data_IF_548802234007
#
_entry.id   IF_548802234007
#
_cell.length_a   1.000
_cell.length_b   1.000
_cell.length_c   1.000
_cell.angle_alpha   90.00
_cell.angle_beta   90.00
_cell.angle_gamma   90.00
#
_symmetry.space_group_name_H-M   'P 1'
#
loop_
_entity.id
_entity.type
_entity.pdbx_description
1 polymer ?
#
# COMPACT_ATOMS: atom_id res chain seq x y z
N UNK A 1 22.19 21.88 -9.67
CA UNK A 1 21.21 21.70 -9.01
C UNK A 1 20.57 20.80 -10.28
N UNK A 2 19.88 19.52 -9.24
CA UNK A 2 18.66 18.72 -10.28
C UNK A 2 17.49 18.93 -9.96
N UNK A 3 17.07 19.48 -10.90
CA UNK A 3 15.62 19.97 -11.00
C UNK A 3 14.08 18.78 -10.85
N UNK A 4 13.50 19.55 -10.35
CA UNK A 4 12.19 18.85 -10.40
C UNK A 4 11.62 18.75 -12.16
N UNK A 5 11.84 18.75 -12.56
CA UNK A 5 11.93 18.43 -14.55
C UNK A 5 12.85 17.74 -14.60
N UNK A 6 13.72 16.97 -14.03
CA UNK A 6 14.43 15.23 -14.04
C UNK A 6 13.38 14.19 -13.52
N UNK A 7 12.86 14.86 -12.81
CA UNK A 7 11.90 13.66 -12.78
C UNK A 7 10.63 13.07 -13.26
N UNK A 8 10.37 14.31 -13.62
CA UNK A 8 8.98 14.38 -15.11
C UNK A 8 10.13 13.31 -16.40
N UNK A 9 11.57 13.27 -16.83
CA UNK A 9 11.76 12.71 -17.99
C UNK A 9 11.46 10.87 -17.82
N UNK A 10 10.66 10.92 -18.33
CA UNK A 10 10.37 9.21 -18.48
C UNK A 10 11.09 8.20 -19.37
N UNK A 11 11.13 7.35 -18.99
CA UNK A 11 11.85 6.67 -19.91
C UNK A 11 10.60 6.52 -21.04
N UNK A 12 11.02 6.37 -22.48
CA UNK A 12 10.18 6.41 -23.69
C UNK A 12 10.20 4.92 -24.19
N UNK A 13 10.99 4.03 -23.68
CA UNK A 13 10.30 2.60 -23.52
C UNK A 13 9.31 2.21 -22.79
N UNK A 14 9.10 3.29 -21.87
CA UNK A 14 8.06 2.67 -21.10
C UNK A 14 6.43 2.86 -21.67
N UNK A 15 5.66 2.09 -22.21
CA UNK A 15 4.80 1.67 -23.35
C UNK A 15 3.40 2.63 -21.97
N UNK A 16 3.56 3.08 -21.09
CA UNK A 16 1.82 3.13 -20.23
C UNK A 16 2.51 4.79 -19.66
N UNK A 17 1.84 5.35 -18.99
CA UNK A 17 2.10 6.64 -18.54
C UNK A 17 2.10 6.24 -16.84
N UNK A 18 2.91 5.56 -17.01
CA UNK A 18 3.14 4.37 -15.78
C UNK A 18 4.79 4.09 -15.31
N UNK A 19 5.44 4.43 -13.89
CA UNK A 19 7.07 3.77 -14.33
C UNK A 19 6.88 3.38 -12.57
N UNK A 20 8.21 3.30 -12.34
CA UNK A 20 9.05 2.67 -11.19
C UNK A 20 9.90 3.02 -10.78
N UNK A 21 10.59 3.33 -9.78
CA UNK A 21 11.67 3.79 -8.87
C UNK A 21 12.79 2.90 -9.80
N UNK A 22 12.37 1.85 -10.25
CA UNK A 22 13.74 0.38 -10.68
C UNK A 22 13.60 1.06 -12.51
N UNK A 23 12.79 1.69 -12.80
CA UNK A 23 13.15 1.43 -14.34
C UNK A 23 13.53 3.00 -14.62
N UNK A 24 12.92 4.05 -13.71
CA UNK A 24 13.26 5.32 -13.95
C UNK A 24 15.09 5.45 -13.47
N UNK A 25 15.38 4.56 -12.48
CA UNK A 25 16.83 4.86 -11.95
C UNK A 25 17.70 4.23 -13.17
N UNK A 26 17.32 2.46 -13.91
CA UNK A 26 17.94 2.40 -14.98
C UNK A 26 17.72 4.19 -15.92
N UNK A 27 16.65 4.24 -16.29
CA UNK A 27 16.93 4.87 -17.26
C UNK A 27 17.61 6.59 -17.38
N UNK A 28 17.55 6.68 -15.70
CA UNK A 28 18.69 7.99 -15.26
C UNK A 28 20.20 7.36 -15.36
N UNK A 29 20.22 6.58 -14.90
CA UNK A 29 21.91 5.79 -14.90
C UNK A 29 22.00 5.67 -16.64
N UNK A 30 21.17 5.31 -17.55
CA UNK A 30 22.07 5.44 -18.59
C UNK A 30 22.21 6.96 -19.29
N UNK A 31 21.95 7.76 -18.77
CA UNK A 31 22.30 9.15 -18.96
C UNK A 31 23.50 9.60 -17.85
N UNK A 32 24.41 8.57 -17.01
CA UNK A 32 24.82 8.67 -15.99
C UNK A 32 25.02 9.62 -15.33
N UNK A 33 23.52 10.34 -14.65
CA UNK A 33 23.32 11.28 -13.34
C UNK A 33 23.45 10.58 -11.94
N UNK A 34 23.47 9.55 -11.77
CA UNK A 34 23.42 8.32 -10.99
C UNK A 34 24.78 7.58 -11.10
N UNK A 35 25.09 6.85 -10.01
CA UNK A 35 26.26 5.75 -10.39
C UNK A 35 25.61 4.61 -9.26
N UNK A 36 24.64 5.00 -8.92
CA UNK A 36 23.98 3.96 -7.39
C UNK A 36 22.28 4.43 -7.32
N UNK A 37 21.83 3.06 -6.95
CA UNK A 37 20.59 3.34 -6.58
C UNK A 37 20.13 4.19 -5.43
N UNK A 38 21.06 4.03 -4.74
CA UNK A 38 21.32 4.53 -3.28
C UNK A 38 21.69 5.84 -3.33
N UNK A 39 22.06 6.90 -4.20
CA UNK A 39 22.42 7.68 -4.65
C UNK A 39 21.45 8.34 -5.41
N UNK A 40 20.56 7.99 -6.28
CA UNK A 40 19.26 7.79 -6.63
C UNK A 40 18.00 7.71 -5.48
N UNK A 41 17.58 7.05 -4.69
CA UNK A 41 17.37 7.59 -3.67
C UNK A 41 16.93 8.61 -2.89
N UNK A 42 18.20 8.26 -2.40
CA UNK A 42 19.12 9.80 -1.02
C UNK A 42 18.34 11.19 -2.11
N UNK A 43 18.48 11.26 -3.56
CA UNK A 43 18.04 12.62 -4.76
C UNK A 43 16.63 12.70 -4.51
N UNK A 44 15.55 11.19 -4.69
CA UNK A 44 14.31 11.37 -5.01
C UNK A 44 13.71 12.30 -3.16
N UNK A 45 14.18 11.36 -2.17
CA UNK A 45 13.82 12.07 -0.79
C UNK A 45 14.22 13.70 -0.67
N UNK A 46 15.13 13.74 -1.28
CA UNK A 46 15.33 15.26 -0.85
C UNK A 46 14.53 15.90 -1.89
N UNK A 47 13.84 15.94 -3.01
CA UNK A 47 13.20 16.21 -3.97
C UNK A 47 11.48 16.87 -3.36
N UNK A 48 11.29 16.19 -2.57
CA UNK A 48 10.15 16.29 -1.28
C UNK A 48 8.82 16.13 -2.40
N UNK A 49 8.94 15.61 -3.73
CA UNK A 49 7.83 15.99 -4.57
C UNK A 49 6.78 14.94 -4.63
N UNK A 50 6.47 14.10 -3.44
CA UNK A 50 5.94 12.87 -3.16
C UNK A 50 5.40 12.92 -1.88
N UNK A 51 4.56 12.43 -1.11
CA UNK A 51 4.19 12.18 0.31
C UNK A 51 5.23 10.63 0.76
N UNK A 52 5.40 10.84 2.07
CA UNK A 52 5.96 9.56 2.80
C UNK A 52 5.52 7.96 2.06
N UNK A 53 6.65 7.45 2.00
CA UNK A 53 5.60 6.14 2.18
C UNK A 53 5.23 5.59 2.59
N UNK A 54 3.70 5.05 3.13
CA UNK A 54 2.84 4.48 3.89
C UNK A 54 3.27 3.11 4.44
N UNK A 55 3.34 2.90 5.19
CA UNK A 55 3.52 1.55 5.81
C UNK A 55 2.13 0.87 6.51
N UNK A 56 1.99 -0.31 7.32
CA UNK A 56 1.21 -0.57 8.21
C UNK A 56 0.93 0.58 8.99
N UNK A 57 1.62 0.83 9.94
CA UNK A 57 1.64 1.26 11.03
C UNK A 57 1.02 2.60 10.98
N UNK A 58 1.52 3.51 9.93
CA UNK A 58 1.31 5.03 9.68
C UNK A 58 -0.36 4.73 8.77
N UNK A 59 -0.32 3.74 7.93
CA UNK A 59 -1.12 3.65 7.66
C UNK A 59 -2.33 3.93 8.05
N UNK A 60 -2.32 3.17 9.47
CA UNK A 60 -3.44 2.53 10.65
C UNK A 60 -3.82 4.17 11.37
N UNK A 61 -2.11 4.84 11.88
CA UNK A 61 -2.65 6.10 12.23
C UNK A 61 -3.24 7.04 11.43
N UNK A 62 -2.67 7.31 10.30
CA UNK A 62 -3.39 8.20 9.38
C UNK A 62 -5.25 7.78 9.52
N UNK A 63 -5.64 6.90 8.88
CA UNK A 63 -6.77 6.37 8.77
C UNK A 63 -7.47 6.63 10.19
N UNK A 64 -7.16 6.63 11.41
CA UNK A 64 -7.71 7.08 12.55
C UNK A 64 -8.87 5.87 12.54
N UNK A 65 -8.48 4.59 11.97
CA UNK A 65 -9.22 3.37 12.10
C UNK A 65 -9.00 2.52 13.46
N UNK A 66 -9.87 2.34 14.12
CA UNK A 66 -10.27 0.96 15.02
C UNK A 66 -10.12 0.11 14.59
N UNK A 67 -9.80 -0.38 13.21
CA UNK A 67 -9.81 -1.43 12.78
C UNK A 67 -8.57 -2.22 13.41
N UNK A 68 -8.82 -3.48 14.21
CA UNK A 68 -7.75 -4.31 14.77
C UNK A 68 -6.45 -4.19 14.37
N UNK A 69 -5.32 -4.17 14.65
CA UNK A 69 -4.28 -4.11 13.80
C UNK A 69 -4.36 -5.82 13.37
N UNK A 70 -4.71 -6.73 14.00
CA UNK A 70 -4.78 -8.28 13.76
C UNK A 70 -5.99 -8.40 12.05
N UNK A 71 -6.88 -7.74 11.64
CA UNK A 71 -7.66 -7.70 10.95
C UNK A 71 -6.62 -7.20 9.39
N UNK A 72 -6.09 -6.12 9.99
CA UNK A 72 -5.18 -5.89 8.58
C UNK A 72 -4.36 -6.64 8.36
N UNK A 73 -3.34 -7.47 9.44
CA UNK A 73 -2.53 -8.49 9.88
C UNK A 73 -2.89 -9.92 8.56
N UNK A 74 -3.81 -10.37 9.30
CA UNK A 74 -4.76 -11.52 8.23
C UNK A 74 -4.63 -11.13 7.02
N UNK A 75 -5.35 -9.76 6.87
CA UNK A 75 -5.29 -9.87 5.29
C UNK A 75 -4.27 -9.56 4.60
N UNK A 76 -3.15 -8.72 5.04
CA UNK A 76 -2.22 -8.97 4.31
C UNK A 76 -1.39 -10.32 4.03
N UNK A 77 -1.35 -11.14 5.23
CA UNK A 77 -0.71 -12.37 5.11
C UNK A 77 -1.73 -13.26 4.06
N UNK A 78 -3.10 -12.90 4.00
CA UNK A 78 -3.91 -13.81 2.91
C UNK A 78 -3.19 -13.60 1.69
N UNK A 79 -3.34 -12.25 1.38
CA UNK A 79 -3.01 -11.84 -0.23
C UNK A 79 -1.41 -11.91 -0.03
N UNK A 80 -0.38 -11.78 0.55
CA UNK A 80 1.13 -12.78 0.97
C UNK A 80 1.14 -14.11 -0.27
N UNK A 81 0.38 -15.08 0.63
CA UNK A 81 -0.31 -16.30 -0.19
C UNK A 81 -0.62 -16.45 -1.39
N UNK A 82 -1.33 -15.48 -1.70
CA UNK A 82 -1.65 -15.03 -2.86
C UNK A 82 -0.88 -14.82 -3.93
N UNK A 83 0.47 -14.17 -3.17
CA UNK A 83 1.66 -13.85 -4.54
C UNK A 83 1.14 -11.86 -5.02
N UNK A 84 0.06 -11.66 -4.32
CA UNK A 84 -0.28 -10.41 -4.74
C UNK A 84 0.72 -9.08 -4.51
N UNK A 85 0.84 -8.39 -5.16
CA UNK A 85 1.67 -6.90 -4.48
C UNK A 85 0.89 -6.22 -3.92
N UNK A 86 0.84 -6.13 -2.68
CA UNK A 86 -0.02 -4.86 -1.97
C UNK A 86 1.02 -3.59 -2.02
N UNK A 87 0.12 -2.51 -2.62
CA UNK A 87 0.24 -1.17 -2.91
C UNK A 87 -0.61 -0.20 -1.62
N UNK A 88 0.02 0.47 -1.50
CA UNK A 88 -0.62 1.65 -0.95
C UNK A 88 -0.33 3.00 -1.59
N UNK A 89 -1.81 3.06 -2.17
CA UNK A 89 -1.96 4.50 -2.95
C UNK A 89 -2.37 6.11 -2.31
N UNK A 90 -1.62 6.93 -2.83
CA UNK A 90 -2.18 8.31 -2.53
C UNK A 90 -2.16 8.84 -3.91
N UNK A 91 -2.94 9.84 -3.98
CA UNK A 91 -3.40 10.82 -4.75
C UNK A 91 -2.22 12.47 -4.53
N UNK A 92 -1.82 12.42 -4.96
CA UNK A 92 -0.74 13.88 -5.42
C UNK A 92 -0.92 14.83 -6.70
N UNK A 93 -0.84 15.76 -6.15
CA UNK A 93 -0.99 17.40 -7.17
C UNK A 93 0.69 17.76 -7.11
N UNK A 94 1.56 17.74 -8.19
CA UNK A 94 2.79 18.67 -8.24
C UNK A 94 2.84 19.14 -9.25
N UNK A 95 3.35 20.73 -9.17
CA UNK A 95 3.24 21.29 -10.27
C UNK A 95 2.37 21.20 -11.03
N UNK A 96 0.94 21.43 -11.01
CA UNK A 96 -0.18 21.54 -11.84
C UNK A 96 -0.46 20.04 -12.78
N UNK A 97 0.60 18.84 -12.26
CA UNK A 97 0.38 17.84 -12.51
C UNK A 97 -0.34 16.35 -11.92
N UNK A 98 -1.05 15.99 -11.87
CA UNK A 98 -1.76 14.68 -10.86
C UNK A 98 -1.45 13.41 -10.92
N UNK A 99 -1.01 12.83 -9.94
CA UNK A 99 -0.34 11.41 -9.90
C UNK A 99 -1.07 10.47 -8.95
N UNK A 100 -1.03 9.59 -9.35
CA UNK A 100 -1.39 8.20 -8.42
C UNK A 100 0.51 8.05 -8.39
N UNK A 101 0.26 8.19 -6.88
CA UNK A 101 1.97 7.53 -6.20
C UNK A 101 1.64 6.14 -5.50
N UNK A 102 2.68 5.30 -5.69
CA UNK A 102 1.96 4.16 -5.02
C UNK A 102 3.67 3.55 -4.34
N UNK A 103 3.20 2.68 -2.95
CA UNK A 103 4.83 2.15 -2.51
C UNK A 103 3.93 1.03 -1.82
N UNK A 104 4.93 0.16 -2.17
CA UNK A 104 4.96 -1.11 -2.14
C UNK A 104 6.06 -1.58 -0.67
N UNK A 105 5.38 -3.08 0.42
CA UNK A 105 5.81 -2.98 1.10
C UNK A 105 7.41 -2.96 1.54
N UNK A 106 8.19 -3.11 0.39
CA UNK A 106 9.43 -3.06 0.96
C UNK A 106 10.39 -1.14 -0.34
N UNK A 107 9.21 -0.76 -0.03
CA UNK A 107 9.53 0.87 -0.27
C UNK A 107 9.77 1.11 -1.93
N UNK A 108 9.49 0.00 -2.71
CA UNK A 108 9.34 0.49 -3.88
C UNK A 108 8.29 1.11 -4.63
N UNK A 109 8.85 2.19 -5.63
CA UNK A 109 7.97 3.15 -5.42
C UNK A 109 7.31 2.74 -7.08
N UNK A 110 6.09 3.59 -7.22
CA UNK A 110 5.62 3.59 -8.35
C UNK A 110 4.55 4.96 -8.31
N UNK A 111 4.77 5.32 -9.80
CA UNK A 111 4.12 6.66 -10.28
C UNK A 111 2.88 6.38 -11.61
N UNK A 112 1.98 7.15 -11.41
CA UNK A 112 1.72 6.94 -12.47
C UNK A 112 0.58 8.75 -12.86
N UNK A 113 0.84 9.43 -14.40
CA UNK A 113 0.28 10.39 -14.49
C UNK A 113 -1.52 10.00 -14.68
N UNK A 114 -2.19 11.10 -13.92
CA UNK A 114 -4.00 11.06 -14.09
C UNK A 114 -4.32 12.43 -14.62
N UNK A 115 -5.49 12.38 -15.38
CA UNK A 115 -6.01 13.56 -15.70
C UNK A 115 -6.54 14.06 -14.76
N UNK A 116 -7.68 13.77 -13.97
CA UNK A 116 -8.36 14.62 -12.77
C UNK A 116 -8.41 13.57 -11.65
N UNK A 117 -9.03 13.67 -10.72
CA UNK A 117 -9.35 13.10 -9.60
C UNK A 117 -10.63 12.57 -9.38
N UNK A 118 -11.15 12.08 -10.75
CA UNK A 118 -12.22 11.45 -10.92
C UNK A 118 -12.28 10.06 -10.94
N UNK A 119 -12.94 9.44 -10.14
CA UNK A 119 -12.79 8.00 -10.66
C UNK A 119 -12.42 6.96 -11.82
N UNK A 120 -12.95 7.45 -12.73
CA UNK A 120 -12.56 6.87 -14.08
C UNK A 120 -10.80 6.97 -14.33
N UNK A 121 -10.87 8.22 -14.01
CA UNK A 121 -8.65 8.38 -14.36
C UNK A 121 -8.22 7.90 -13.26
N UNK A 122 -8.49 7.83 -12.28
CA UNK A 122 -8.32 6.62 -11.30
C UNK A 122 -8.49 5.37 -11.47
N UNK A 123 -9.21 4.98 -11.70
CA UNK A 123 -9.40 3.41 -12.51
C UNK A 123 -8.26 3.06 -12.89
N UNK A 124 -8.16 3.82 -14.14
CA UNK A 124 -7.47 3.77 -15.45
C UNK A 124 -6.15 3.85 -14.89
N UNK A 125 -5.24 4.70 -14.14
CA UNK A 125 -4.74 4.89 -13.11
C UNK A 125 -3.71 3.37 -12.51
N UNK A 126 -4.74 3.04 -12.19
CA UNK A 126 -4.59 1.75 -11.31
C UNK A 126 -4.50 0.57 -11.98
N UNK A 127 -4.83 0.35 -13.25
CA UNK A 127 -5.31 0.09 -14.52
C UNK A 127 -3.24 -0.80 -14.54
N UNK A 128 -2.85 0.87 -15.04
CA UNK A 128 -1.53 1.09 -15.58
C UNK A 128 -0.76 0.00 -14.29
N UNK A 129 -0.57 0.50 -12.80
CA UNK A 129 -0.09 -0.23 -11.63
C UNK A 129 -0.17 -1.90 -12.12
N UNK A 130 -0.96 -2.49 -12.01
CA UNK A 130 -1.13 -3.95 -12.62
C UNK A 130 -0.39 -4.51 -13.91
N UNK A 131 -0.61 -3.10 -15.08
CA UNK A 131 -0.20 -3.73 -16.39
C UNK A 131 1.66 -3.55 -16.21
N UNK A 132 2.07 -2.70 -15.38
CA UNK A 132 3.31 -2.24 -15.18
C UNK A 132 4.05 -3.11 -14.54
N UNK A 133 3.30 -3.77 -13.29
CA UNK A 133 4.17 -5.19 -12.51
C UNK A 133 3.74 -6.33 -12.81
N UNK A 134 2.73 -6.18 -14.04
CA UNK A 134 2.37 -7.85 -14.35
C UNK A 134 1.56 -8.59 -13.27
N UNK A 135 1.50 -8.14 -12.36
CA UNK A 135 0.51 -9.04 -11.29
C UNK A 135 -0.66 -8.29 -10.48
N UNK A 136 -1.55 -9.46 -9.90
CA UNK A 136 -2.10 -9.33 -8.97
C UNK A 136 -2.36 -8.02 -7.72
N UNK A 137 -2.75 -7.14 -7.90
CA UNK A 137 -2.53 -6.24 -7.08
C UNK A 137 -3.75 -5.92 -5.77
N UNK A 138 -3.46 -5.58 -4.74
CA UNK A 138 -4.05 -5.44 -3.67
C UNK A 138 -3.93 -3.87 -3.36
N UNK A 139 -5.06 -3.18 -3.25
CA UNK A 139 -5.24 -1.51 -3.05
C UNK A 139 -5.62 -1.17 -1.45
N UNK A 140 -4.50 -0.38 -0.69
CA UNK A 140 -4.58 0.10 0.10
C UNK A 140 -4.51 1.70 -0.02
N UNK A 141 -5.74 2.47 -0.08
CA UNK A 141 -5.66 3.61 -0.72
C UNK A 141 -6.00 4.46 0.60
N UNK A 142 -5.20 6.07 -0.10
CA UNK A 142 -5.32 6.94 1.64
C UNK A 142 -6.83 7.01 1.93
N UNK A 143 -6.73 7.84 2.97
CA UNK A 143 -8.06 8.11 3.56
C UNK A 143 -8.76 9.14 2.34
N UNK A 144 -8.15 9.89 1.77
CA UNK A 144 -8.97 11.17 0.64
C UNK A 144 -9.58 9.89 -0.47
N UNK A 145 -8.67 8.77 -0.85
CA UNK A 145 -9.03 7.98 -1.84
C UNK A 145 -10.09 6.97 -1.52
N UNK A 146 -9.69 6.69 -0.51
CA UNK A 146 -11.25 5.86 0.27
C UNK A 146 -12.66 6.87 0.38
N UNK A 147 -11.95 7.73 0.84
CA UNK A 147 -14.51 8.19 0.24
C UNK A 147 -14.23 8.29 -0.70
N UNK A 148 -13.36 8.76 -1.51
CA UNK A 148 -13.98 8.92 -3.18
C UNK A 148 -14.41 7.25 -3.44
N UNK A 149 -13.52 6.39 -3.47
CA UNK A 149 -13.76 4.93 -3.55
C UNK A 149 -14.91 4.13 -3.25
N UNK A 150 -15.28 4.81 -2.10
CA UNK A 150 -16.72 4.43 -1.01
C UNK A 150 -18.02 4.80 -1.77
N UNK A 151 -17.71 6.26 -2.30
CA UNK A 151 -18.69 6.65 -3.22
C UNK A 151 -19.14 6.39 -4.42
N UNK A 152 -18.21 6.20 -4.86
CA UNK A 152 -18.37 5.98 -6.39
C UNK A 152 -18.44 4.51 -6.59
N UNK A 153 -18.08 3.86 -5.63
CA UNK A 153 -18.35 2.08 -5.98
C UNK A 153 -17.66 1.83 -6.56
N UNK A 154 -15.71 2.22 -6.66
CA UNK A 154 -14.65 1.80 -7.49
C UNK A 154 -14.51 0.03 -7.52
N UNK A 155 -14.97 -0.97 -6.81
CA UNK A 155 -15.32 -1.81 -7.01
C UNK A 155 -16.06 -2.56 -7.89
N UNK A 156 -16.94 -2.02 -7.88
CA UNK A 156 -17.92 -2.63 -9.39
C UNK A 156 -17.58 -2.25 -10.43
N UNK A 157 -16.72 -0.91 -10.58
CA UNK A 157 -16.25 -0.74 -12.00
C UNK A 157 -14.81 -1.36 -12.37
N UNK A 158 -13.86 -1.49 -11.45
CA UNK A 158 -13.03 -2.74 -11.38
C UNK A 158 -12.87 -4.00 -11.88
N UNK A 159 -13.95 -4.59 -11.10
CA UNK A 159 -14.66 -5.95 -10.68
C UNK A 159 -14.85 -6.43 -12.64
N UNK A 160 -15.51 -5.06 -13.49
CA UNK A 160 -16.39 -5.08 -14.75
C UNK A 160 -15.16 -5.56 -15.97
N UNK A 161 -13.87 -5.07 -15.84
CA UNK A 161 -13.09 -5.19 -16.46
C UNK A 161 -12.38 -6.89 -16.26
N UNK A 162 -12.41 -7.72 -17.35
CA UNK A 162 -11.51 -8.93 -17.27
C UNK A 162 -9.80 -8.36 -17.85
N UNK A 163 -9.46 -8.17 -16.44
CA UNK A 163 -7.90 -7.46 -16.69
C UNK A 163 -7.06 -8.99 -16.31
N UNK A 164 -6.27 -9.20 -17.05
CA UNK A 164 -4.90 -10.10 -16.92
C UNK A 164 -4.60 -10.43 -15.88
N UNK A 165 -4.67 -9.10 -14.79
CA UNK A 165 -4.08 -9.13 -13.34
C UNK A 165 -4.75 -8.27 -13.06
N UNK A 166 -5.66 -8.91 -11.96
CA UNK A 166 -6.68 -8.29 -11.14
C UNK A 166 -6.62 -7.57 -10.16
N UNK A 167 -7.13 -6.29 -10.10
CA UNK A 167 -7.28 -5.34 -8.88
C UNK A 167 -7.94 -5.56 -7.61
N UNK A 168 -7.64 -5.78 -6.41
CA UNK A 168 -8.48 -5.77 -5.90
C UNK A 168 -8.46 -4.35 -3.99
N UNK A 169 -9.47 -4.68 -3.24
CA UNK A 169 -9.61 -4.04 -2.12
C UNK A 169 -9.89 -4.47 -1.45
N UNK A 170 -9.33 -4.73 -0.06
CA UNK A 170 -9.81 -5.20 0.88
C UNK A 170 -11.35 -4.91 1.81
N UNK A 171 -11.95 -5.92 1.21
CA UNK A 171 -13.90 -5.73 1.73
C UNK A 171 -14.06 -4.58 2.61
N UNK A 172 -13.77 -4.92 3.92
CA UNK A 172 -13.51 -4.14 5.03
C UNK A 172 -13.29 -2.92 4.80
N UNK A 173 -12.26 -1.98 4.35
CA UNK A 173 -11.81 -1.14 4.30
C UNK A 173 -13.10 -0.40 3.72
N UNK A 174 -14.48 -0.78 2.87
CA UNK A 174 -15.14 -0.49 2.54
C UNK A 174 -16.84 -0.22 3.55
N UNK A 175 -16.16 -1.41 4.69
CA UNK A 175 -17.14 -1.62 5.40
C UNK A 175 -16.96 -0.43 6.92
N UNK A 176 -16.25 0.07 7.54
CA UNK A 176 -15.10 1.03 8.53
C UNK A 176 -15.94 1.82 8.19
N UNK A 177 -15.89 2.76 7.01
CA UNK A 177 -17.08 4.19 7.34
C UNK A 177 -18.73 4.09 7.42
N UNK A 178 -19.06 2.44 7.32
CA UNK A 178 -20.39 2.78 7.71
C UNK A 178 -20.38 2.00 9.22
N UNK A 179 -19.65 1.72 9.90
CA UNK A 179 -19.64 1.17 11.69
C UNK A 179 -19.17 1.03 12.57
N UNK A 180 -20.14 2.13 13.36
CA UNK A 180 -19.53 2.12 14.99
C UNK A 180 -19.14 1.04 15.19
N UNK A 181 -17.22 0.93 15.89
CA UNK A 181 -16.54 -0.71 15.87
C UNK A 181 -16.70 -1.34 17.23
N UNK A 182 -17.97 -0.88 18.09
CA UNK A 182 -18.31 -1.56 19.18
C UNK A 182 -19.25 -2.92 18.28
N UNK A 183 -18.99 -3.43 17.27
CA UNK A 183 -19.29 -4.53 16.53
C UNK A 183 -18.23 -5.69 16.39
N UNK A 184 -18.14 -6.62 18.13
CA UNK A 184 -16.98 -7.78 17.74
C UNK A 184 -18.05 -8.92 17.10
N UNK A 185 -19.24 -8.59 16.43
CA UNK A 185 -19.73 -9.30 14.65
C UNK A 185 -18.95 -9.38 13.53
N UNK A 186 -17.88 -7.98 13.74
CA UNK A 186 -17.45 -8.16 12.24
C UNK A 186 -16.16 -9.17 12.32
N UNK A 187 -15.38 -9.38 13.88
CA UNK A 187 -14.25 -10.61 14.30
C UNK A 187 -15.00 -11.55 13.67
N UNK A 188 -16.50 -12.24 14.43
CA UNK A 188 -17.04 -13.12 13.78
C UNK A 188 -17.01 -13.66 12.25
N UNK A 189 -17.49 -12.55 11.99
CA UNK A 189 -17.67 -13.15 10.31
C UNK A 189 -16.36 -13.07 9.00
N UNK A 190 -15.23 -13.03 9.98
CA UNK A 190 -13.74 -13.10 9.11
C UNK A 190 -13.51 -14.48 9.40
N UNK A 191 -14.01 -15.22 10.72
CA UNK A 191 -13.47 -16.30 11.05
C UNK A 191 -12.35 -16.12 11.70
N UNK A 192 -11.76 -14.92 12.12
CA UNK A 192 -10.65 -14.90 12.79
C UNK A 192 -10.45 -15.96 13.65
N UNK A 193 -9.30 -16.27 13.72
CA UNK A 193 -9.01 -17.70 15.20
C UNK A 193 -8.96 -16.03 16.49
N UNK A 194 -10.06 -15.94 17.07
CA UNK A 194 -9.91 -14.92 18.25
C UNK A 194 -9.35 -15.08 18.87
N UNK A 195 -8.27 -16.23 18.97
CA UNK A 195 -7.34 -16.35 20.24
C UNK A 195 -5.90 -16.49 19.91
N UNK A 196 -5.89 -16.69 18.10
CA UNK A 196 -4.40 -17.46 18.24
C UNK A 196 -3.47 -16.02 19.11
N UNK A 197 -3.08 -15.11 18.44
CA UNK A 197 -2.51 -13.80 19.40
C UNK A 197 -2.59 -13.72 20.46
N UNK A 198 -3.38 -13.70 21.82
CA UNK A 198 -3.75 -14.28 22.80
C UNK A 198 -3.22 -15.47 23.70
N UNK A 199 -3.51 -16.27 22.68
CA UNK A 199 -3.20 -17.35 23.10
C UNK A 199 -1.75 -17.74 22.89
N UNK A 200 -1.41 -17.28 22.06
CA UNK A 200 0.22 -17.62 21.70
C UNK A 200 1.09 -16.15 22.86
N UNK A 201 0.44 -14.73 23.37
CA UNK A 201 1.02 -14.10 24.32
C UNK A 201 0.64 -14.98 25.77
N UNK A 202 0.09 -15.79 25.44
CA UNK A 202 -0.37 -16.30 27.14
C UNK A 202 0.70 -17.34 27.08
N UNK A 203 1.09 -18.25 26.28
CA UNK A 203 1.73 -19.54 26.29
C UNK A 203 3.34 -18.92 26.33
N UNK A 204 3.65 -17.78 25.74
CA UNK A 204 5.03 -17.07 26.26
C UNK A 204 4.84 -16.91 26.92
N UNK A 205 4.03 -15.94 28.06
CA UNK A 205 4.17 -15.39 29.16
C UNK A 205 3.74 -16.54 29.91
N UNK A 206 3.46 -17.72 30.12
CA UNK A 206 3.30 -18.78 31.15
C UNK A 206 5.06 -19.61 30.90
N UNK A 207 5.37 -19.99 29.60
CA UNK A 207 6.92 -20.25 29.21
C UNK A 207 7.77 -19.10 30.41
N UNK A 208 8.02 -18.11 29.81
CA UNK A 208 9.00 -17.07 30.87
C UNK A 208 8.38 -16.84 32.49
N UNK A 209 7.03 -17.62 32.91
CA UNK A 209 7.12 -17.39 34.35
C UNK A 209 8.09 -18.56 35.09
N UNK A 210 7.35 -19.77 34.14
CA UNK A 210 7.83 -21.25 34.22
C UNK A 210 9.67 -20.98 34.50
N UNK A 211 9.85 -20.93 33.69
CA UNK A 211 11.67 -20.27 33.50
C UNK A 211 11.89 -19.35 34.62
N UNK A 212 11.40 -18.29 34.93
CA UNK A 212 11.74 -17.54 36.19
C UNK A 212 11.50 -18.35 37.84
N UNK A 213 10.17 -19.33 37.42
CA UNK A 213 10.35 -20.09 38.59
C UNK A 213 11.32 -20.95 38.75
N UNK A 214 11.24 -21.58 37.68
CA UNK A 214 12.64 -22.99 37.71
C UNK A 214 14.27 -22.48 38.20
N UNK A 215 14.46 -20.87 37.59
CA UNK A 215 15.75 -20.37 38.04
C UNK A 215 15.80 -19.93 39.71
N UNK A 216 15.09 -19.65 39.94
CA UNK A 216 15.02 -18.77 41.29
C UNK A 216 14.55 -20.00 42.39
N UNK A 217 15.41 -19.62 43.35
CA UNK A 217 15.30 -20.26 44.75
C UNK A 217 14.62 -20.28 46.01
N UNK A 218 13.52 -19.14 45.62
CA UNK A 218 12.53 -18.52 46.32
C UNK A 218 12.11 -17.87 45.02
N UNK A 219 10.79 -17.81 44.40
CA UNK A 219 9.61 -17.45 43.51
C UNK A 219 9.31 -16.65 44.64
#
# INVERSE_FOLDING_TARGET
IMNHTLFFKINPSIKYPAWDSDSHYKFLLGQKLFKTKRSYERWLEKLSIFPENLNLNNYLEIHKTQVNKLIHDYFIKKFEKQRSLILFVQYVEVNNTKFLFANDRRNGRLWVKVKSKKINDISDGLKYFSKLRKKNIIIFPDINLLNSFVEEKINEKLTNHKLKHPIHFPDYLFKINKLNIKDTKLLKKFNLPQNSYLSDLEAESIHIIREVVSETKNP
#
